data_IF_671190060241
#
_entry.id   IF_671190060241
#
_cell.length_a   1.000
_cell.length_b   1.000
_cell.length_c   1.000
_cell.angle_alpha   90.00
_cell.angle_beta   90.00
_cell.angle_gamma   90.00
#
_symmetry.space_group_name_H-M   'P 1'
#
loop_
_entity.id
_entity.type
_entity.pdbx_description
1 polymer ?
#
# COMPACT_ATOMS: atom_id res chain seq x y z
N UNK A 1 -20.21 -10.89 0.97
CA UNK A 1 -19.04 -9.41 0.84
C UNK A 1 -17.80 -9.78 1.22
N UNK A 2 -17.11 -10.29 1.11
CA UNK A 2 -15.25 -10.51 1.90
C UNK A 2 -14.99 -9.78 2.13
N UNK A 3 -14.32 -9.42 3.34
CA UNK A 3 -13.51 -8.41 4.17
C UNK A 3 -12.81 -8.44 3.60
N UNK A 4 -11.30 -7.48 3.03
CA UNK A 4 -10.48 -7.53 2.80
C UNK A 4 -9.33 -7.68 4.29
N UNK A 5 -9.16 -8.56 4.68
CA UNK A 5 -8.02 -8.86 5.19
C UNK A 5 -6.54 -8.52 4.89
N UNK A 6 -6.06 -6.99 5.08
CA UNK A 6 -4.79 -6.54 5.24
C UNK A 6 -4.04 -7.49 5.65
N UNK A 7 -3.23 -9.13 4.72
CA UNK A 7 -2.80 -9.56 5.24
C UNK A 7 -1.37 -9.38 5.89
N UNK A 8 -1.31 -9.68 7.29
CA UNK A 8 -0.33 -9.60 7.80
C UNK A 8 1.05 -10.58 8.16
N UNK A 9 0.55 -11.24 7.21
CA UNK A 9 1.86 -12.89 6.99
C UNK A 9 2.81 -12.81 5.79
N UNK A 10 3.16 -13.82 5.30
CA UNK A 10 4.53 -13.79 4.18
C UNK A 10 3.30 -15.23 3.53
N UNK A 11 3.37 -14.86 2.04
CA UNK A 11 3.28 -16.11 1.52
C UNK A 11 3.18 -17.73 1.75
N UNK A 12 2.89 -18.30 1.48
CA UNK A 12 2.95 -20.01 1.93
C UNK A 12 4.23 -20.23 1.26
N UNK A 13 4.23 -19.71 -0.59
CA UNK A 13 5.56 -20.56 -0.90
C UNK A 13 6.71 -19.59 -0.38
N UNK A 14 6.82 -18.41 0.12
CA UNK A 14 7.84 -17.72 0.73
C UNK A 14 7.96 -18.23 1.95
N UNK A 15 7.16 -18.65 2.30
CA UNK A 15 7.89 -19.32 3.73
C UNK A 15 8.15 -20.34 3.97
N UNK A 16 7.62 -21.18 2.57
CA UNK A 16 8.46 -22.79 2.82
C UNK A 16 9.46 -22.25 2.14
N UNK A 17 9.69 -21.61 1.16
CA UNK A 17 11.29 -21.41 -0.15
C UNK A 17 12.11 -20.97 1.91
N UNK A 18 12.17 -19.72 2.79
CA UNK A 18 12.76 -19.41 3.61
C UNK A 18 13.11 -20.20 4.50
N UNK A 19 11.96 -21.22 4.69
CA UNK A 19 12.85 -22.31 5.76
C UNK A 19 13.40 -23.65 5.31
N UNK A 20 13.48 -23.73 3.72
CA UNK A 20 14.40 -24.30 2.96
C UNK A 20 15.65 -23.97 3.02
N UNK A 21 15.68 -22.97 2.85
CA UNK A 21 17.27 -22.94 3.02
C UNK A 21 18.06 -22.57 3.92
N UNK A 22 17.39 -23.66 5.22
CA UNK A 22 18.76 -24.35 6.02
C UNK A 22 19.60 -25.11 5.21
N UNK A 23 19.55 -25.47 4.00
CA UNK A 23 20.44 -26.11 3.74
C UNK A 23 20.66 -24.90 1.99
N UNK A 24 21.92 -24.27 2.06
CA UNK A 24 22.15 -23.66 0.72
C UNK A 24 22.44 -24.08 0.08
N UNK A 25 21.97 -23.41 -1.61
CA UNK A 25 22.32 -23.64 -2.53
C UNK A 25 22.76 -22.07 -2.88
N UNK A 26 23.82 -21.61 -3.08
CA UNK A 26 24.18 -20.66 -3.81
C UNK A 26 24.19 -20.27 -5.43
N UNK A 27 22.94 -19.43 -5.64
CA UNK A 27 22.50 -18.67 -6.76
C UNK A 27 23.14 -17.94 -7.54
N UNK A 28 24.39 -17.70 -7.04
CA UNK A 28 25.47 -17.00 -7.75
C UNK A 28 26.08 -16.93 -8.86
N UNK A 29 25.13 -18.39 -9.06
CA UNK A 29 26.23 -18.99 -10.38
C UNK A 29 25.10 -18.90 -11.89
N UNK A 30 23.77 -18.53 -12.28
CA UNK A 30 23.42 -19.39 -13.15
C UNK A 30 22.61 -17.67 -14.00
N UNK A 31 23.90 -17.37 -14.85
CA UNK A 31 23.24 -16.35 -15.73
C UNK A 31 23.72 -17.33 -17.30
N UNK A 32 22.87 -17.52 -18.13
CA UNK A 32 23.31 -17.68 -19.50
C UNK A 32 22.89 -16.92 -20.31
N UNK A 33 23.09 -16.42 -21.08
CA UNK A 33 23.06 -15.12 -21.84
C UNK A 33 21.70 -14.68 -23.32
N UNK A 34 21.71 -14.19 -23.69
CA UNK A 34 20.26 -13.52 -24.93
C UNK A 34 18.96 -13.62 -24.74
N UNK A 35 17.99 -12.75 -24.68
CA UNK A 35 17.82 -12.49 -26.11
C UNK A 35 17.27 -11.14 -26.20
N UNK A 36 17.57 -10.26 -26.88
CA UNK A 36 17.61 -8.66 -26.89
C UNK A 36 16.10 -7.88 -26.73
N UNK A 37 15.91 -6.63 -25.70
CA UNK A 37 14.40 -5.71 -26.36
C UNK A 37 13.91 -5.81 -24.81
N UNK A 38 14.24 -6.44 -23.67
CA UNK A 38 13.77 -5.86 -22.92
C UNK A 38 14.95 -5.45 -22.00
N UNK A 39 16.77 -6.13 -22.32
CA UNK A 39 17.65 -5.93 -21.56
C UNK A 39 17.84 -5.11 -21.02
N UNK A 40 17.25 -3.01 -21.36
CA UNK A 40 17.72 -2.07 -20.92
C UNK A 40 16.79 -1.74 -19.88
N UNK A 41 15.52 -2.55 -19.38
CA UNK A 41 14.95 -2.54 -18.38
C UNK A 41 15.49 -3.35 -16.98
N UNK A 42 15.66 -5.20 -17.22
CA UNK A 42 16.41 -5.89 -16.80
C UNK A 42 18.13 -5.61 -16.05
N UNK A 43 18.91 -5.32 -17.19
CA UNK A 43 20.01 -5.09 -17.00
C UNK A 43 20.26 -3.74 -16.03
N UNK A 44 19.40 -3.00 -15.86
CA UNK A 44 19.40 -2.14 -14.15
C UNK A 44 18.67 -2.65 -13.11
N UNK A 45 18.22 -3.75 -12.90
CA UNK A 45 17.60 -4.39 -11.64
C UNK A 45 18.03 -5.83 -11.38
N UNK A 46 19.65 -6.29 -12.45
CA UNK A 46 20.29 -7.39 -11.71
C UNK A 46 21.23 -7.41 -10.97
N UNK A 47 21.70 -6.11 -10.19
CA UNK A 47 22.39 -5.78 -9.47
C UNK A 47 22.16 -5.14 -8.23
N UNK A 48 20.57 -4.60 -7.99
CA UNK A 48 20.13 -4.14 -6.94
C UNK A 48 19.19 -5.17 -6.44
N UNK A 49 19.67 -5.11 -4.86
CA UNK A 49 18.68 -5.75 -3.86
C UNK A 49 17.33 -4.97 -4.22
N UNK A 50 15.74 -5.23 -4.37
CA UNK A 50 14.56 -4.66 -4.52
C UNK A 50 14.79 -4.13 -3.46
N UNK A 51 14.13 -2.86 -3.97
CA UNK A 51 13.68 -2.08 -1.94
C UNK A 51 12.39 -2.48 -1.59
N UNK A 52 13.15 -2.89 -0.03
CA UNK A 52 11.80 -3.83 0.57
C UNK A 52 10.41 -3.16 0.62
N UNK A 53 9.89 -2.12 -0.22
CA UNK A 53 8.86 -1.87 -0.69
C UNK A 53 8.21 -2.20 -1.73
N UNK A 54 9.35 -2.55 -2.80
CA UNK A 54 9.23 -3.66 -3.80
C UNK A 54 9.23 -4.89 -3.81
N UNK A 55 9.83 -5.19 -3.15
CA UNK A 55 9.23 -6.71 -2.57
C UNK A 55 8.60 -7.19 -1.77
N UNK A 56 7.78 -6.12 -0.95
CA UNK A 56 6.55 -6.50 -0.16
C UNK A 56 5.42 -6.43 -1.23
N UNK A 57 5.85 -5.20 -2.13
CA UNK A 57 4.59 -5.40 -3.16
C UNK A 57 4.40 -6.83 -3.89
N UNK A 58 5.74 -7.24 -4.54
CA UNK A 58 5.30 -8.34 -5.12
C UNK A 58 5.01 -9.73 -4.38
N UNK A 59 5.06 -9.67 -3.51
CA UNK A 59 4.44 -10.93 -2.18
C UNK A 59 3.18 -10.63 -2.35
N UNK A 60 2.94 -9.58 -1.95
CA UNK A 60 1.11 -8.95 -1.97
C UNK A 60 0.85 -9.28 -3.00
N UNK A 61 1.19 -9.27 -4.25
CA UNK A 61 0.63 -9.71 -5.64
C UNK A 61 0.82 -11.39 -5.98
N UNK A 62 1.58 -12.34 -5.66
CA UNK A 62 1.82 -13.70 -5.22
C UNK A 62 0.31 -14.05 -4.22
N UNK A 63 0.71 -13.44 -2.87
CA UNK A 63 -0.45 -13.77 -2.24
C UNK A 63 -1.74 -14.08 -3.00
N UNK A 64 -2.32 -12.99 -3.66
CA UNK A 64 -3.48 -12.60 -4.39
C UNK A 64 -3.35 -13.94 -5.25
N UNK A 65 -2.56 -14.45 -5.87
CA UNK A 65 -2.40 -15.21 -7.02
C UNK A 65 -2.87 -16.57 -6.37
N UNK A 66 -2.15 -16.67 -5.36
CA UNK A 66 -2.24 -18.10 -4.57
C UNK A 66 -3.61 -18.39 -4.38
N UNK A 67 -4.12 -17.40 -3.32
CA UNK A 67 -5.83 -17.08 -3.25
C UNK A 67 -6.90 -17.22 -4.22
N UNK A 68 -6.31 -17.00 -5.69
CA UNK A 68 -7.27 -17.03 -6.84
C UNK A 68 -7.16 -18.65 -7.25
N UNK A 69 -6.51 -19.10 -7.20
CA UNK A 69 -5.70 -20.34 -7.83
C UNK A 69 -6.68 -21.48 -6.53
N UNK A 70 -6.20 -21.38 -5.32
CA UNK A 70 -6.87 -21.99 -4.55
C UNK A 70 -8.42 -22.16 -4.69
N UNK A 71 -8.90 -20.90 -4.96
CA UNK A 71 -10.51 -20.60 -5.17
C UNK A 71 -10.92 -21.81 -6.38
N UNK A 72 -10.29 -21.68 -7.02
CA UNK A 72 -10.15 -22.43 -8.72
C UNK A 72 -10.09 -23.51 -8.70
N UNK A 73 -9.30 -24.14 -7.53
CA UNK A 73 -9.12 -25.76 -7.57
C UNK A 73 -7.65 -25.72 -8.13
N UNK A 74 -6.81 -24.66 -8.71
CA UNK A 74 -5.17 -25.09 -8.97
C UNK A 74 -4.46 -25.23 -7.85
N UNK A 75 -4.47 -26.10 -7.45
CA UNK A 75 -3.12 -26.82 -6.48
C UNK A 75 -1.50 -26.85 -6.55
N UNK A 76 -0.87 -25.27 -6.90
CA UNK A 76 -0.33 -25.03 -7.50
C UNK A 76 1.14 -25.16 -6.20
N UNK A 77 2.39 -25.69 -5.99
CA UNK A 77 3.47 -25.46 -5.02
C UNK A 77 4.46 -25.49 -5.94
N UNK A 78 5.01 -23.83 -5.64
CA UNK A 78 5.48 -23.49 -6.30
C UNK A 78 7.56 -23.93 -6.39
N UNK A 79 7.44 -24.21 -4.79
CA UNK A 79 8.87 -24.72 -4.26
C UNK A 79 8.64 -26.21 -3.59
N UNK A 80 9.94 -26.93 -3.45
CA UNK A 80 9.64 -28.22 -2.82
C UNK A 80 10.05 -29.11 -3.95
N UNK A 81 10.35 -30.69 -3.38
CA UNK A 81 10.41 -31.69 -4.22
C UNK A 81 9.29 -32.03 -4.87
N UNK A 82 8.49 -31.83 -4.85
CA UNK A 82 6.89 -31.63 -5.57
C UNK A 82 6.43 -30.49 -6.39
N UNK A 83 7.25 -29.61 -6.72
CA UNK A 83 7.13 -28.60 -7.39
C UNK A 83 6.17 -28.56 -8.53
N UNK A 84 5.25 -27.72 -8.45
CA UNK A 84 3.87 -27.73 -9.76
C UNK A 84 3.83 -26.28 -10.11
N UNK A 85 4.10 -25.50 -10.93
CA UNK A 85 3.78 -24.34 -11.47
C UNK A 85 2.40 -24.47 -11.24
N UNK A 86 1.84 -22.74 -11.33
CA UNK A 86 0.59 -22.84 -11.72
C UNK A 86 -0.02 -23.07 -13.48
N UNK A 87 -1.29 -23.42 -13.32
CA UNK A 87 -1.77 -23.59 -14.72
C UNK A 87 -1.43 -22.18 -15.88
N UNK A 88 -1.13 -22.10 -16.91
CA UNK A 88 -1.35 -20.83 -17.75
C UNK A 88 -2.97 -20.27 -17.90
N UNK A 89 -3.81 -21.31 -17.93
CA UNK A 89 -5.35 -20.49 -17.83
C UNK A 89 -5.03 -19.98 -16.63
N UNK A 90 -5.30 -20.31 -14.94
CA UNK A 90 -5.18 -19.64 -13.83
C UNK A 90 -4.55 -18.39 -14.07
N UNK A 91 -3.53 -18.04 -14.56
CA UNK A 91 -2.89 -16.54 -14.70
C UNK A 91 -3.70 -16.07 -15.23
N UNK A 92 -4.03 -16.41 -16.92
CA UNK A 92 -4.97 -15.74 -17.78
C UNK A 92 -6.04 -15.45 -17.42
N UNK A 93 -6.43 -15.86 -16.42
CA UNK A 93 -7.80 -15.60 -15.66
C UNK A 93 -7.98 -14.82 -14.78
N UNK A 94 -6.75 -14.98 -13.86
CA UNK A 94 -6.70 -13.72 -12.97
C UNK A 94 -5.97 -12.23 -13.40
N UNK A 95 -5.03 -12.18 -14.55
CA UNK A 95 -4.93 -11.43 -15.23
C UNK A 95 -5.96 -10.37 -15.49
N UNK A 96 -6.81 -11.10 -16.42
CA UNK A 96 -8.11 -10.72 -16.81
C UNK A 96 -9.01 -10.04 -15.62
N UNK A 97 -9.53 -10.55 -14.85
CA UNK A 97 -10.19 -10.03 -13.76
C UNK A 97 -9.49 -8.66 -13.14
N UNK A 98 -8.14 -8.98 -12.62
CA UNK A 98 -7.23 -7.75 -11.97
C UNK A 98 -7.57 -6.46 -12.74
N UNK A 99 -6.87 -7.15 -14.20
CA UNK A 99 -6.89 -5.82 -15.69
C UNK A 99 -8.27 -5.09 -15.58
N UNK A 100 -9.75 -6.38 -15.42
CA UNK A 100 -11.07 -5.18 -15.59
C UNK A 100 -11.46 -4.17 -14.16
N UNK A 101 -11.02 -4.66 -13.36
CA UNK A 101 -11.83 -3.86 -12.00
C UNK A 101 -11.41 -2.75 -11.48
N UNK A 102 -10.00 -2.51 -12.02
CA UNK A 102 -9.04 -1.34 -11.45
C UNK A 102 -9.14 -0.18 -12.51
N UNK A 103 -10.02 -0.28 -14.40
CA UNK A 103 -10.49 0.72 -14.85
C UNK A 103 -9.42 2.02 -15.35
N UNK A 104 -9.56 2.52 -15.87
CA UNK A 104 -8.60 4.10 -16.46
C UNK A 104 -9.78 5.03 -16.18
N UNK A 105 -9.82 6.40 -15.76
CA UNK A 105 -10.49 7.49 -15.50
C UNK A 105 -9.86 8.34 -17.07
N UNK A 106 -11.62 8.64 -17.70
CA UNK A 106 -11.62 9.50 -18.57
C UNK A 106 -12.78 10.80 -18.44
N UNK A 107 -12.35 11.64 -18.39
CA UNK A 107 -13.21 12.70 -17.89
C UNK A 107 -13.51 12.71 -16.22
N UNK A 108 -14.73 12.26 -15.76
CA UNK A 108 -15.28 12.65 -14.98
C UNK A 108 -16.26 11.21 -14.69
N UNK A 109 -15.62 9.96 -15.83
CA UNK A 109 -16.14 8.75 -15.69
C UNK A 109 -14.82 7.47 -15.03
N UNK A 110 -15.19 6.60 -14.90
CA UNK A 110 -14.30 5.34 -15.27
C UNK A 110 -14.51 4.63 -15.26
N UNK A 111 -13.80 4.04 -16.52
CA UNK A 111 -13.61 2.93 -17.16
C UNK A 111 -13.28 1.44 -16.98
N UNK A 112 -13.98 0.56 -16.65
CA UNK A 112 -13.61 -1.03 -16.39
C UNK A 112 -13.02 -1.22 -17.37
N UNK A 113 -11.90 -2.53 -17.44
CA UNK A 113 -11.30 -2.79 -18.40
C UNK A 113 -9.95 -2.10 -18.96
N UNK A 114 -10.07 -0.50 -18.56
CA UNK A 114 -9.22 0.44 -19.59
C UNK A 114 -8.03 0.79 -18.74
N UNK A 115 -7.21 0.40 -17.47
CA UNK A 115 -6.53 0.52 -16.77
C UNK A 115 -5.32 -0.63 -16.43
N UNK A 116 -4.78 -1.20 -17.57
CA UNK A 116 -3.13 -1.87 -17.04
C UNK A 116 -2.12 -1.60 -16.69
N UNK A 117 -2.13 -0.16 -16.16
CA UNK A 117 -0.40 -0.06 -15.64
C UNK A 117 -0.23 -1.04 -14.34
N UNK A 118 -0.98 -1.99 -14.16
CA UNK A 118 -0.85 -2.73 -12.77
C UNK A 118 -0.71 -4.09 -13.49
N UNK A 119 -1.12 -4.92 -14.83
CA UNK A 119 -0.62 -5.93 -15.73
C UNK A 119 0.85 -5.69 -15.51
N UNK A 120 1.35 -4.78 -16.20
CA UNK A 120 2.99 -5.01 -16.06
C UNK A 120 3.62 -5.32 -14.94
N UNK A 121 2.70 -4.92 -13.93
CA UNK A 121 3.37 -4.89 -12.12
C UNK A 121 3.42 -6.13 -11.97
N UNK A 122 1.65 -7.05 -12.38
CA UNK A 122 1.57 -8.22 -12.08
C UNK A 122 2.91 -9.63 -12.67
N UNK A 123 3.15 -9.09 -14.06
CA UNK A 123 3.67 -9.76 -14.72
C UNK A 123 5.47 -9.51 -14.45
N UNK A 124 5.71 -8.69 -14.02
CA UNK A 124 7.00 -8.13 -13.29
C UNK A 124 7.22 -9.63 -11.67
N UNK A 125 6.32 -9.29 -10.92
CA UNK A 125 6.21 -9.76 -10.18
C UNK A 125 6.10 -11.71 -9.94
N UNK A 126 5.48 -11.94 -10.95
CA UNK A 126 5.08 -13.00 -11.26
C UNK A 126 6.47 -14.04 -11.76
N UNK A 127 7.03 -13.45 -12.92
CA UNK A 127 8.74 -13.27 -13.28
C UNK A 127 9.80 -13.73 -12.01
N UNK A 128 9.56 -12.73 -11.07
CA UNK A 128 10.31 -12.70 -9.88
C UNK A 128 10.46 -13.88 -9.49
N UNK A 129 8.98 -14.23 -9.03
CA UNK A 129 8.83 -15.40 -7.94
C UNK A 129 8.80 -16.63 -8.53
N UNK A 130 8.44 -17.13 -9.89
CA UNK A 130 8.69 -18.23 -10.64
C UNK A 130 10.56 -18.50 -10.90
N UNK A 131 10.98 -17.33 -11.31
CA UNK A 131 12.57 -17.10 -11.35
C UNK A 131 13.00 -17.65 -10.31
N UNK A 132 13.00 -17.22 -8.80
CA UNK A 132 13.46 -17.41 -7.44
C UNK A 132 12.94 -18.88 -6.84
N UNK A 133 12.16 -19.21 -7.49
CA UNK A 133 11.38 -20.93 -6.85
C UNK A 133 12.03 -21.90 -7.97
N UNK A 134 12.56 -21.33 -8.90
CA UNK A 134 13.58 -22.46 -10.21
C UNK A 134 12.80 -22.56 -11.19
N UNK A 135 11.90 -21.90 -11.75
CA UNK A 135 10.49 -22.51 -12.87
C UNK A 135 11.37 -21.34 -13.88
N UNK A 136 12.77 -21.67 -14.64
CA UNK A 136 13.36 -21.11 -15.56
C UNK A 136 13.03 -21.41 -16.82
N UNK A 137 12.38 -22.85 -17.18
CA UNK A 137 12.15 -23.43 -18.42
C UNK A 137 10.92 -23.03 -18.80
N UNK A 138 11.15 -23.16 -20.52
CA UNK A 138 10.11 -23.27 -21.37
C UNK A 138 8.87 -23.52 -20.94
N UNK A 139 7.78 -23.00 -20.86
CA UNK A 139 6.00 -23.75 -20.08
C UNK A 139 5.72 -24.69 -20.91
N UNK A 140 5.57 -25.82 -20.65
CA UNK A 140 4.90 -27.25 -21.41
C UNK A 140 3.42 -27.63 -19.90
N UNK A 141 2.13 -28.12 -21.08
CA UNK A 141 1.38 -28.52 -20.35
C UNK A 141 0.81 -30.21 -20.83
N UNK A 142 1.22 -31.17 -20.12
CA UNK A 142 0.88 -32.37 -20.77
C UNK A 142 -0.23 -33.04 -19.79
N UNK A 143 -0.97 -33.64 -20.67
CA UNK A 143 -2.41 -34.55 -20.01
C UNK A 143 -1.85 -35.71 -19.63
N UNK A 144 -2.06 -35.44 -18.19
CA UNK A 144 -1.44 -37.82 -17.65
C UNK A 144 -3.05 -38.16 -17.04
N UNK A 145 -3.68 -39.46 -17.56
CA UNK A 145 -4.39 -40.08 -17.15
C UNK A 145 -3.87 -40.66 -16.34
N UNK A 146 -4.64 -40.44 -15.26
CA UNK A 146 -4.49 -40.93 -13.43
C UNK A 146 -4.60 -42.49 -13.69
N UNK A 147 -4.65 -42.95 -12.43
CA UNK A 147 -4.49 -44.70 -12.41
C UNK A 147 -6.26 -44.59 -11.91
N UNK A 148 -6.99 -43.35 -11.84
CA UNK A 148 -8.28 -43.72 -11.66
C UNK A 148 -8.83 -43.52 -12.99
N UNK A 149 -8.73 -43.32 -13.92
CA UNK A 149 -9.29 -42.83 -15.58
C UNK A 149 -9.28 -41.41 -15.51
N UNK A 150 -9.44 -40.87 -14.76
CA UNK A 150 -9.32 -39.06 -14.73
C UNK A 150 -8.12 -38.62 -15.48
N UNK A 151 -8.48 -37.30 -16.05
CA UNK A 151 -7.31 -36.82 -16.95
C UNK A 151 -6.73 -35.66 -15.91
N UNK A 152 -5.71 -35.44 -16.25
CA UNK A 152 -5.47 -34.33 -15.62
C UNK A 152 -3.75 -33.70 -16.02
N UNK A 153 -4.05 -32.21 -15.88
CA UNK A 153 -3.38 -31.52 -16.66
C UNK A 153 -1.97 -30.83 -15.85
N UNK A 154 -0.61 -31.57 -16.13
CA UNK A 154 0.46 -31.41 -15.46
C UNK A 154 1.42 -29.93 -16.00
N UNK A 155 1.26 -28.95 -15.87
CA UNK A 155 2.27 -28.03 -15.80
C UNK A 155 3.41 -28.37 -15.63
N UNK A 156 4.36 -27.75 -16.54
CA UNK A 156 6.01 -27.74 -16.14
C UNK A 156 6.81 -26.44 -16.50
N UNK A 157 7.88 -26.17 -16.35
CA UNK A 157 8.29 -25.02 -16.93
C UNK A 157 7.81 -23.46 -15.76
N UNK A 158 8.34 -22.41 -17.02
CA UNK A 158 7.79 -21.08 -16.27
C UNK A 158 6.33 -20.49 -17.01
N UNK A 159 5.31 -20.76 -16.16
CA UNK A 159 3.82 -20.43 -16.89
C UNK A 159 3.50 -19.07 -17.86
N UNK A 160 4.61 -17.72 -17.09
CA UNK A 160 4.98 -15.99 -17.66
C UNK A 160 5.53 -16.83 -19.26
N UNK A 161 6.39 -17.90 -19.23
CA UNK A 161 6.61 -18.15 -20.70
C UNK A 161 5.62 -18.66 -21.78
N UNK A 162 4.51 -19.22 -21.28
CA UNK A 162 3.25 -19.74 -22.31
C UNK A 162 2.83 -18.94 -23.33
N UNK A 163 2.64 -19.10 -24.49
CA UNK A 163 2.42 -18.05 -26.01
C UNK A 163 1.14 -17.47 -25.34
N UNK A 164 0.04 -18.63 -24.74
CA UNK A 164 -1.17 -17.87 -24.25
C UNK A 164 -0.91 -16.36 -23.59
N UNK A 165 -0.64 -16.57 -22.39
CA UNK A 165 -0.24 -15.61 -21.26
C UNK A 165 0.08 -14.55 -21.89
N UNK A 166 1.52 -14.57 -22.74
CA UNK A 166 2.21 -13.68 -22.90
C UNK A 166 1.46 -12.81 -24.15
N UNK A 167 0.45 -13.31 -25.07
CA UNK A 167 -0.29 -12.97 -25.70
C UNK A 167 -1.43 -12.29 -25.52
N UNK A 168 -1.78 -12.43 -24.43
CA UNK A 168 -3.09 -11.86 -23.49
C UNK A 168 -2.11 -10.79 -23.03
N UNK A 169 -0.91 -10.98 -22.05
CA UNK A 169 -0.71 -10.10 -21.49
C UNK A 169 -0.39 -8.61 -22.57
N UNK A 170 -0.07 -8.41 -24.06
CA UNK A 170 -0.04 -7.96 -25.19
C UNK A 170 -1.45 -7.41 -25.44
N UNK A 171 -2.36 -8.18 -25.70
CA UNK A 171 -3.80 -8.11 -26.16
C UNK A 171 -4.32 -6.31 -24.93
N UNK A 172 -4.27 -6.95 -23.27
CA UNK A 172 -4.43 -6.27 -22.66
C UNK A 172 -3.84 -4.73 -22.13
N UNK A 173 -2.48 -4.63 -22.39
CA UNK A 173 -1.36 -3.63 -22.75
C UNK A 173 -2.28 -2.64 -24.10
N UNK A 174 -1.96 -3.19 -24.94
CA UNK A 174 -3.12 -2.79 -26.18
C UNK A 174 -3.99 -2.15 -25.53
N UNK A 175 -5.01 -2.95 -25.13
CA UNK A 175 -6.52 -2.42 -24.83
C UNK A 175 -6.28 -1.33 -24.09
N UNK A 176 -5.43 -1.04 -23.01
CA UNK A 176 -4.81 0.26 -22.43
C UNK A 176 -4.80 1.35 -22.96
N UNK A 177 -4.09 1.15 -24.12
CA UNK A 177 -3.55 2.25 -24.69
C UNK A 177 -4.25 3.16 -25.98
N UNK A 178 -5.16 1.97 -26.21
CA UNK A 178 -6.25 2.28 -27.58
C UNK A 178 -7.23 1.78 -27.24
N UNK A 179 -8.49 2.18 -26.27
CA UNK A 179 -9.44 1.25 -25.86
C UNK A 179 -10.56 1.20 -26.96
N UNK A 180 -11.05 0.22 -27.25
CA UNK A 180 -12.28 0.29 -28.38
C UNK A 180 -13.55 1.18 -27.92
N UNK A 181 -14.02 1.18 -28.93
CA UNK A 181 -15.96 1.67 -28.82
C UNK A 181 -16.70 0.84 -27.64
N UNK A 182 -16.54 -0.54 -27.49
CA UNK A 182 -16.81 -1.16 -26.68
C UNK A 182 -16.33 -0.93 -25.39
N UNK A 183 -15.50 -0.97 -24.99
CA UNK A 183 -14.64 -0.96 -23.75
C UNK A 183 -15.41 0.70 -23.29
N UNK A 184 -15.34 1.42 -24.14
CA UNK A 184 -15.86 3.21 -23.22
C UNK A 184 -17.25 2.57 -22.77
N UNK A 185 -18.04 1.83 -23.97
CA UNK A 185 -19.73 2.11 -23.40
C UNK A 185 -19.67 0.94 -22.06
N UNK A 186 -19.42 -0.12 -22.17
CA UNK A 186 -19.12 -1.05 -20.91
C UNK A 186 -18.41 -0.41 -19.48
N UNK A 187 -17.96 0.97 -19.65
CA UNK A 187 -17.03 1.05 -18.46
C UNK A 187 -17.55 2.35 -18.16
N UNK A 188 -18.43 2.85 -18.58
CA UNK A 188 -18.68 4.39 -17.72
C UNK A 188 -19.58 3.91 -16.47
N UNK A 189 -19.10 4.12 -15.73
CA UNK A 189 -18.97 4.35 -13.96
C UNK A 189 -18.87 5.46 -13.82
N UNK A 190 -19.83 6.29 -12.86
CA UNK A 190 -18.62 7.82 -12.60
C UNK A 190 -17.77 7.74 -11.30
N UNK A 191 -16.81 7.95 -11.43
CA UNK A 191 -15.88 8.24 -10.67
C UNK A 191 -15.78 8.52 -9.20
N UNK A 192 -16.06 7.39 -8.33
CA UNK A 192 -16.54 8.02 -6.68
C UNK A 192 -14.64 8.28 -6.79
N UNK A 193 -14.71 9.59 -5.80
CA UNK A 193 -13.14 10.05 -4.94
C UNK A 193 -13.09 9.03 -4.14
N UNK A 194 -11.50 8.49 -4.03
CA UNK A 194 -11.18 7.88 -2.96
C UNK A 194 -11.41 9.13 -1.41
N UNK A 195 -12.40 7.77 -1.01
CA UNK A 195 -13.00 8.54 0.44
C UNK A 195 -11.65 8.18 1.40
N UNK A 196 -11.66 8.59 1.94
CA UNK A 196 -10.62 8.52 3.45
C UNK A 196 -11.40 7.29 4.43
N UNK A 197 -10.38 6.57 5.05
CA UNK A 197 -10.80 5.46 5.82
C UNK A 197 -11.37 6.42 6.47
N UNK A 198 -12.55 5.84 7.30
CA UNK A 198 -13.34 6.66 8.54
C UNK A 198 -12.54 6.83 9.29
N UNK A 199 -11.65 7.64 10.20
CA UNK A 199 -11.03 8.05 11.39
C UNK A 199 -11.97 8.10 12.54
N UNK A 200 -11.44 7.10 13.64
CA UNK A 200 -12.16 7.45 14.88
C UNK A 200 -11.53 7.66 16.02
N UNK A 201 -12.24 7.69 16.97
CA UNK A 201 -11.45 8.56 18.17
C UNK A 201 -10.70 7.33 18.68
N UNK A 202 -11.12 6.30 19.02
CA UNK A 202 -10.14 5.36 19.04
C UNK A 202 -8.72 5.36 18.54
N UNK A 203 -8.79 5.39 17.11
CA UNK A 203 -7.73 5.27 16.64
C UNK A 203 -6.74 7.15 17.31
N UNK A 204 -7.42 8.24 17.70
CA UNK A 204 -6.85 9.17 18.08
C UNK A 204 -6.16 8.65 19.41
N UNK A 205 -6.77 8.24 20.36
CA UNK A 205 -6.54 7.84 21.66
C UNK A 205 -5.22 6.81 21.51
N UNK A 206 -5.15 5.56 20.14
CA UNK A 206 -3.80 5.19 19.98
C UNK A 206 -3.12 5.75 19.80
N UNK A 207 -3.01 6.52 18.71
CA UNK A 207 -1.93 7.84 18.49
C UNK A 207 -1.64 8.83 19.91
N UNK A 208 -2.25 8.85 20.76
CA UNK A 208 -2.10 9.51 22.26
C UNK A 208 -0.91 8.85 22.53
N UNK A 209 -1.31 6.88 22.83
CA UNK A 209 -0.72 6.35 23.99
C UNK A 209 0.28 5.74 23.18
N UNK A 210 0.41 6.25 21.67
CA UNK A 210 2.18 5.86 20.98
C UNK A 210 2.84 7.33 21.28
N UNK A 211 2.43 8.02 21.10
CA UNK A 211 3.31 9.41 21.35
C UNK A 211 4.08 9.20 23.15
N UNK A 212 3.03 8.99 23.59
CA UNK A 212 3.25 9.61 24.87
C UNK A 212 4.29 8.37 25.64
N UNK A 213 4.08 6.40 25.62
CA UNK A 213 4.59 5.53 25.64
C UNK A 213 5.29 4.77 24.92
N UNK A 214 5.36 5.64 23.77
CA UNK A 214 6.38 4.56 22.98
C UNK A 214 7.52 5.69 22.71
N UNK A 215 7.26 7.00 22.52
CA UNK A 215 8.58 7.76 22.07
C UNK A 215 9.34 8.72 23.10
N UNK A 216 8.15 8.49 24.50
CA UNK A 216 8.72 9.12 26.06
C UNK A 216 9.41 10.26 26.00
N UNK A 217 9.00 11.03 27.05
CA UNK A 217 9.53 12.21 27.59
C UNK A 217 8.91 13.60 26.61
N UNK A 218 9.77 14.55 26.25
CA UNK A 218 9.59 16.11 26.11
C UNK A 218 9.20 15.79 24.53
N UNK A 219 9.97 15.06 24.15
CA UNK A 219 9.75 14.61 22.30
C UNK A 219 8.10 13.67 22.24
N UNK A 220 7.69 12.99 22.99
CA UNK A 220 6.15 12.50 23.30
C UNK A 220 5.54 13.28 23.49
N UNK A 221 5.18 14.24 24.22
CA UNK A 221 4.60 15.20 24.76
C UNK A 221 4.26 16.56 23.39
N UNK A 222 5.74 16.57 22.88
CA UNK A 222 5.43 17.89 21.50
C UNK A 222 4.60 17.16 20.90
N UNK A 223 5.19 16.08 20.30
CA UNK A 223 4.66 15.50 19.18
C UNK A 223 3.18 15.03 19.08
N UNK A 224 2.59 14.60 20.36
CA UNK A 224 0.97 14.60 21.17
C UNK A 224 0.39 15.83 20.81
N UNK A 225 0.90 17.17 21.57
CA UNK A 225 0.68 18.57 21.41
C UNK A 225 0.17 19.00 19.67
N UNK A 226 1.60 19.04 18.85
CA UNK A 226 1.55 18.99 17.50
C UNK A 226 0.37 18.28 17.15
N UNK A 227 0.04 17.07 17.10
CA UNK A 227 -1.14 16.38 15.83
C UNK A 227 -2.14 16.67 16.65
N UNK A 228 -2.56 16.90 18.42
CA UNK A 228 -4.32 17.30 18.73
C UNK A 228 -4.30 18.70 18.29
N UNK A 229 -3.01 19.36 18.08
CA UNK A 229 -3.60 20.81 17.06
C UNK A 229 -4.29 21.00 15.96
N UNK A 230 -3.73 20.11 15.01
CA UNK A 230 -3.64 19.81 13.81
C UNK A 230 -4.85 19.17 13.38
N UNK A 231 -5.47 18.59 14.42
CA UNK A 231 -6.41 17.90 14.45
C UNK A 231 -7.63 19.38 14.86
N UNK A 232 -7.64 19.80 16.01
CA UNK A 232 -8.15 20.94 16.32
C UNK A 232 -8.61 22.12 15.86
N UNK A 233 -7.69 22.75 14.89
CA UNK A 233 -7.50 23.66 13.85
C UNK A 233 -7.57 23.54 12.83
N UNK A 234 -7.61 21.94 12.16
CA UNK A 234 -7.61 21.15 10.75
C UNK A 234 -6.38 21.69 10.19
N UNK A 235 -5.06 21.89 10.86
CA UNK A 235 -3.74 22.06 10.09
C UNK A 235 -3.33 21.10 9.19
N UNK A 236 -2.50 21.08 7.96
CA UNK A 236 -2.36 20.71 7.44
C UNK A 236 -0.65 20.56 7.19
N UNK A 237 -0.03 18.88 6.71
CA UNK A 237 1.55 19.16 6.57
C UNK A 237 2.39 19.93 7.66
N UNK A 238 3.43 20.91 7.23
CA UNK A 238 4.11 21.71 8.14
C UNK A 238 3.32 23.23 9.08
N UNK A 239 2.09 22.78 8.69
CA UNK A 239 1.18 24.30 9.02
C UNK A 239 1.72 24.50 10.81
N UNK A 240 1.16 23.34 11.22
CA UNK A 240 1.24 23.49 12.40
C UNK A 240 3.28 23.27 13.25
N UNK A 241 3.96 23.20 12.45
CA UNK A 241 5.56 23.05 12.63
C UNK A 241 6.05 24.27 12.93
N UNK A 242 5.19 25.30 11.97
CA UNK A 242 5.54 27.15 11.73
C UNK A 242 4.68 28.04 13.02
N UNK A 243 4.19 27.33 13.60
CA UNK A 243 3.62 28.08 14.79
C UNK A 243 4.86 28.13 16.29
N UNK A 244 5.26 29.61 16.13
CA UNK A 244 5.87 30.05 17.59
C UNK A 244 4.94 30.56 18.32
N UNK A 245 5.42 30.82 19.32
CA UNK A 245 4.63 31.43 20.98
C UNK A 245 4.18 32.55 20.67
N UNK A 246 5.16 32.94 19.83
CA UNK A 246 4.57 34.77 19.49
C UNK A 246 3.56 34.46 18.93
N UNK A 247 2.97 33.69 18.04
CA UNK A 247 1.61 33.55 17.63
C UNK A 247 0.46 32.53 18.57
N UNK A 248 0.46 32.92 19.59
CA UNK A 248 -0.66 32.30 20.76
C UNK A 248 -0.68 33.49 21.28
N UNK A 249 -2.34 33.52 21.36
CA UNK A 249 -2.60 34.69 22.33
C UNK A 249 -3.06 33.98 23.66
N UNK A 250 -2.45 34.15 25.00
CA UNK A 250 -3.24 33.45 26.17
C UNK A 250 -4.27 34.50 26.79
N UNK A 251 -5.20 33.55 27.46
CA UNK A 251 -6.32 35.30 27.61
C UNK A 251 -5.57 36.06 28.94
N UNK A 252 -5.81 37.41 29.02
CA UNK A 252 -5.21 38.49 29.56
C UNK A 252 -5.05 37.95 30.83
N UNK A 253 -6.07 37.32 31.19
CA UNK A 253 -6.54 36.75 33.10
C UNK A 253 -5.76 35.54 33.23
N UNK A 254 -4.86 34.78 32.52
CA UNK A 254 -4.83 33.53 32.80
C UNK A 254 -2.79 34.02 32.55
N UNK A 255 -2.52 33.31 33.71
CA UNK A 255 -1.02 33.01 34.54
C UNK A 255 -0.67 31.51 34.81
N UNK A 256 0.78 31.58 33.83
CA UNK A 256 1.33 30.44 33.31
C UNK A 256 1.62 29.79 35.21
N UNK A 257 0.89 28.94 36.07
CA UNK A 257 1.17 28.63 37.29
C UNK A 257 0.48 28.42 38.42
N UNK A 258 -1.15 28.60 38.00
CA UNK A 258 -2.08 28.34 38.48
C UNK A 258 -2.54 27.17 38.34
N UNK A 259 -2.78 26.35 38.75
CA UNK A 259 -3.54 25.41 38.69
C UNK A 259 -4.72 24.70 38.93
N UNK A 260 -5.48 26.01 38.78
CA UNK A 260 -7.01 25.58 39.56
C UNK A 260 -7.69 26.25 37.93
N UNK A 261 -7.13 26.85 36.84
CA UNK A 261 -8.28 27.65 35.56
C UNK A 261 -7.32 27.30 34.13
N UNK A 262 -7.62 26.14 33.57
CA UNK A 262 -7.15 26.48 32.52
C UNK A 262 -7.71 27.30 31.42
N UNK A 263 -7.20 27.81 30.57
CA UNK A 263 -8.24 29.06 29.92
C UNK A 263 -9.27 28.05 29.19
N UNK A 264 -10.19 28.68 28.71
CA UNK A 264 -11.08 28.08 28.17
C UNK A 264 -10.81 27.86 26.46
N UNK A 265 -9.78 29.16 26.03
CA UNK A 265 -10.23 28.93 24.88
C UNK A 265 -8.56 30.09 24.70
N UNK A 266 -7.75 29.24 23.83
CA UNK A 266 -6.26 30.62 23.10
C UNK A 266 -6.44 30.49 21.70
N UNK A 267 -6.29 31.97 21.69
CA UNK A 267 -6.14 32.52 20.21
C UNK A 267 -4.79 32.47 19.29
N UNK A 268 -4.80 31.43 17.89
CA UNK A 268 -3.73 31.00 17.75
C UNK A 268 -3.87 31.81 15.92
N UNK A 269 -2.51 32.56 15.79
CA UNK A 269 -2.65 33.22 14.60
C UNK A 269 -1.46 32.99 13.98
N UNK A 270 -2.09 32.26 12.49
CA UNK A 270 -1.75 31.60 11.79
C UNK A 270 -0.73 32.42 10.50
N UNK A 271 0.65 32.91 10.38
CA UNK A 271 0.98 33.77 9.35
C UNK A 271 0.46 33.60 8.01
N UNK A 272 0.43 32.15 7.59
CA UNK A 272 0.49 31.74 6.42
C UNK A 272 -0.90 30.95 6.02
N UNK A 273 -2.16 31.22 5.68
CA UNK A 273 -2.89 29.79 4.93
C UNK A 273 -3.48 30.06 3.66
N UNK A 274 -3.08 28.63 3.25
CA UNK A 274 -3.38 28.26 1.83
C UNK A 274 -4.92 29.26 1.86
N UNK A 275 -5.84 29.03 2.33
CA UNK A 275 -6.82 29.59 2.01
C UNK A 275 -7.06 30.78 1.82
N UNK A 276 -6.31 31.73 2.21
CA UNK A 276 -6.18 33.26 1.91
C UNK A 276 -4.92 33.55 1.21
N UNK A 277 -5.32 33.26 -0.27
CA UNK A 277 -4.41 33.84 -1.42
C UNK A 277 -3.71 35.23 -1.08
N UNK A 278 -3.74 35.55 -0.14
CA UNK A 278 -3.67 37.37 0.12
C UNK A 278 -2.29 37.24 1.20
N UNK A 279 -1.94 36.06 2.11
CA UNK A 279 -1.28 36.27 3.10
C UNK A 279 -1.36 36.59 4.45
N UNK A 280 -2.54 37.34 4.52
CA UNK A 280 -3.27 37.91 5.31
C UNK A 280 -3.09 37.47 6.84
N UNK A 281 -2.67 35.62 7.39
CA UNK A 281 -3.05 34.92 7.81
C UNK A 281 -4.22 34.76 8.68
N UNK A 282 -4.31 34.35 9.51
CA UNK A 282 -5.55 33.75 9.80
C UNK A 282 -5.59 33.22 11.82
N UNK A 283 -6.37 34.28 12.41
CA UNK A 283 -6.08 33.91 13.85
C UNK A 283 -7.63 32.61 13.63
N UNK A 284 -7.08 31.79 14.79
CA UNK A 284 -8.26 30.21 14.96
C UNK A 284 -8.16 30.62 16.35
N UNK A 285 -9.49 29.72 16.81
CA UNK A 285 -9.94 29.91 18.18
C UNK A 285 -9.56 27.82 18.55
N UNK A 286 -8.45 27.86 19.72
CA UNK A 286 -7.82 26.59 20.04
C UNK A 286 -9.06 26.70 21.61
N UNK A 287 -9.75 25.72 21.67
CA UNK A 287 -10.88 25.71 23.12
C UNK A 287 -10.43 24.29 23.42
N UNK A 288 -10.71 24.61 24.97
CA UNK A 288 -10.60 24.07 26.37
C UNK A 288 -11.54 22.50 25.92
N UNK A 289 -11.43 20.88 26.20
CA UNK A 289 -12.51 20.17 25.96
C UNK A 289 -12.54 19.84 27.38
N UNK A 290 -13.55 20.18 27.88
CA UNK A 290 -13.66 19.89 29.28
C UNK A 290 -14.50 18.56 29.46
N UNK A 291 -14.60 17.65 28.74
CA UNK A 291 -15.27 16.08 28.74
C UNK A 291 -14.32 15.31 28.83
N UNK A 292 -12.89 15.71 27.88
CA UNK A 292 -12.22 14.75 27.68
C UNK A 292 -10.95 15.46 27.76
N UNK A 293 -9.94 15.85 29.23
CA UNK A 293 -8.86 16.14 29.18
C UNK A 293 -7.88 15.81 28.37
N UNK A 294 -7.89 13.74 27.77
CA UNK A 294 -6.57 13.45 27.52
C UNK A 294 -7.10 14.22 25.99
N UNK A 295 -8.09 14.08 25.47
CA UNK A 295 -8.35 14.89 23.96
C UNK A 295 -8.20 16.36 24.06
N UNK A 296 -8.15 17.02 25.52
CA UNK A 296 -7.86 18.48 25.27
C UNK A 296 -6.91 19.21 24.66
N UNK A 297 -6.60 19.99 23.78
CA UNK A 297 -5.25 20.61 23.24
C UNK A 297 -4.83 21.73 24.09
N UNK A 298 -5.27 22.34 24.77
CA UNK A 298 -5.17 23.33 25.56
C UNK A 298 -4.25 22.82 26.57
N UNK A 299 -4.74 21.48 27.40
CA UNK A 299 -4.04 20.81 28.00
C UNK A 299 -3.01 20.50 27.48
N UNK A 300 -2.82 19.83 26.60
CA UNK A 300 -1.87 19.03 25.91
C UNK A 300 -0.73 20.41 25.69
N UNK A 301 -1.53 21.53 24.73
CA UNK A 301 -0.46 22.88 24.92
C UNK A 301 0.43 23.28 26.40
N UNK A 302 -0.69 23.17 26.84
CA UNK A 302 -0.01 23.99 28.71
C UNK A 302 0.97 23.37 28.97
N UNK A 303 0.85 21.85 29.32
CA UNK A 303 2.12 20.61 29.45
C UNK A 303 3.10 20.68 28.63
N UNK A 304 3.17 21.11 27.89
CA UNK A 304 4.41 20.89 26.66
C UNK A 304 5.00 22.04 27.25
N UNK A 305 4.66 23.12 27.34
CA UNK A 305 5.12 24.24 27.79
C UNK A 305 5.70 24.92 29.09
N UNK A 306 4.90 24.03 29.96
CA UNK A 306 5.44 24.05 31.20
C UNK A 306 6.59 23.17 31.67
N UNK A 307 6.43 21.62 30.75
CA UNK A 307 7.64 20.95 30.46
C UNK A 307 8.76 21.34 30.30
N UNK A 308 8.72 22.25 29.16
CA UNK A 308 9.87 23.18 28.64
C UNK A 308 10.63 24.02 29.21
N UNK A 309 9.75 24.63 29.81
CA UNK A 309 10.39 25.68 30.74
C UNK A 309 10.21 26.96 30.17
N UNK A 310 9.02 27.21 29.46
CA UNK A 310 8.36 28.56 28.09
C UNK A 310 7.57 29.13 29.41
#
# INVERSE_FOLDING_TARGET
>A
MAKNKIYKGRSPNVERYLNSCGREVDISGLIAPNLAAGARLAAKNESQALDEKTSRTYELRLIALEQFAAQNGDDAILFGPNKRPFLAATLQTFMQVMGETKGKKIGTLRCRGLKPPVIRGYAAAFNYWFCAFGHTEQYSEAIVTAEDGSQRVVPKGNPMSSPDVTQMIKQLVKRATRPTAKDTRHGRVPYEPKKAPPFTLQQLLRMRAYCLNTIEGLRGIWLWTVTLFSFALFLRGEEPLRLKLKNLRLPANFTLGDPITLPKRIEVKIPWSKADRKAKGVTLTLWSNPFNKQLCPVTALIAWLLVAGL
#
